data_IF_625994253708
#
_entry.id   IF_625994253708
#
_cell.length_a   1.000
_cell.length_b   1.000
_cell.length_c   1.000
_cell.angle_alpha   90.00
_cell.angle_beta   90.00
_cell.angle_gamma   90.00
#
_symmetry.space_group_name_H-M   'P 1'
#
loop_
_entity.id
_entity.type
_entity.pdbx_description
1 polymer ?
#
# COMPACT_ATOMS: atom_id res chain seq x y z
N UNK A 1 -15.96 -11.88 -43.70
CA UNK A 1 -17.12 -11.03 -42.61
C UNK A 1 -15.90 -9.79 -42.65
N UNK A 2 -16.47 -8.70 -42.32
CA UNK A 2 -15.82 -7.54 -42.60
C UNK A 2 -15.87 -6.75 -41.51
N UNK A 3 -14.37 -6.48 -40.77
CA UNK A 3 -14.09 -5.71 -39.41
C UNK A 3 -15.35 -5.29 -38.48
N UNK A 4 -15.87 -4.24 -39.63
CA UNK A 4 -16.38 -3.37 -39.29
C UNK A 4 -18.23 -3.97 -38.29
N UNK A 5 -18.29 -5.63 -39.25
CA UNK A 5 -19.61 -6.18 -38.83
C UNK A 5 -19.04 -6.77 -37.02
N UNK A 6 -17.82 -7.31 -37.25
CA UNK A 6 -17.29 -7.46 -35.86
C UNK A 6 -17.51 -7.06 -34.81
N UNK A 7 -16.68 -5.18 -35.09
CA UNK A 7 -16.83 -4.50 -33.95
C UNK A 7 -18.64 -3.86 -34.13
N UNK A 8 -19.60 -3.89 -34.78
CA UNK A 8 -20.97 -3.57 -34.54
C UNK A 8 -21.59 -5.10 -33.31
N UNK A 9 -21.11 -6.32 -33.77
CA UNK A 9 -21.33 -7.15 -32.87
C UNK A 9 -20.71 -7.12 -31.36
N UNK A 10 -19.67 -6.81 -31.10
CA UNK A 10 -18.97 -6.47 -29.95
C UNK A 10 -19.62 -5.80 -29.16
N UNK A 11 -20.08 -4.75 -29.96
CA UNK A 11 -20.83 -3.37 -29.19
C UNK A 11 -22.10 -3.43 -28.51
N UNK A 12 -22.96 -4.58 -29.90
CA UNK A 12 -24.42 -4.95 -29.86
C UNK A 12 -24.22 -5.61 -28.21
N UNK A 13 -23.20 -6.88 -28.21
CA UNK A 13 -23.10 -7.36 -27.11
C UNK A 13 -22.76 -6.89 -25.46
N UNK A 14 -22.13 -6.25 -25.49
CA UNK A 14 -21.98 -4.76 -25.03
C UNK A 14 -23.10 -4.02 -24.16
N UNK A 15 -24.25 -3.80 -25.16
CA UNK A 15 -25.15 -2.91 -24.77
C UNK A 15 -25.87 -4.04 -24.51
N UNK A 16 -26.29 -5.15 -25.32
CA UNK A 16 -27.13 -6.69 -24.64
C UNK A 16 -26.91 -6.37 -23.03
N UNK A 17 -25.68 -7.04 -22.70
CA UNK A 17 -25.27 -7.02 -21.45
C UNK A 17 -25.12 -5.95 -20.58
N UNK A 18 -24.96 -4.96 -20.77
CA UNK A 18 -25.52 -3.89 -19.76
C UNK A 18 -27.10 -3.69 -19.48
N UNK A 19 -27.90 -3.97 -20.69
CA UNK A 19 -29.68 -3.99 -20.26
C UNK A 19 -29.48 -5.38 -19.63
N UNK A 20 -29.13 -6.28 -19.75
CA UNK A 20 -29.49 -7.24 -18.85
C UNK A 20 -29.24 -7.40 -17.59
N UNK A 21 -27.66 -6.75 -17.09
CA UNK A 21 -27.80 -5.69 -15.46
C UNK A 21 -28.66 -5.05 -15.39
N UNK A 22 -28.99 -4.14 -15.74
CA UNK A 22 -29.96 -2.92 -15.95
C UNK A 22 -31.19 -3.45 -15.19
N UNK A 23 -31.92 -4.94 -15.54
CA UNK A 23 -33.17 -5.55 -15.31
C UNK A 23 -32.94 -6.37 -13.97
N UNK A 24 -31.37 -6.73 -14.17
CA UNK A 24 -31.45 -7.67 -13.01
C UNK A 24 -31.33 -6.25 -11.63
N UNK A 25 -31.04 -5.13 -11.88
CA UNK A 25 -30.52 -4.32 -10.84
C UNK A 25 -32.02 -3.36 -10.37
N UNK A 26 -32.63 -3.54 -11.07
CA UNK A 26 -33.96 -3.48 -11.22
C UNK A 26 -34.96 -4.51 -10.60
N UNK A 27 -34.73 -5.63 -10.93
CA UNK A 27 -35.74 -6.19 -10.26
C UNK A 27 -35.11 -6.59 -8.58
N UNK A 28 -33.64 -6.68 -8.43
CA UNK A 28 -33.60 -6.55 -7.10
C UNK A 28 -34.02 -5.35 -6.37
N UNK A 29 -34.02 -4.02 -6.79
CA UNK A 29 -34.53 -3.30 -5.95
C UNK A 29 -36.16 -3.47 -5.64
N UNK A 30 -36.91 -3.75 -6.73
CA UNK A 30 -38.27 -4.29 -6.83
C UNK A 30 -38.47 -4.91 -6.01
N UNK A 31 -37.63 -6.29 -5.34
CA UNK A 31 -37.34 -7.06 -4.89
C UNK A 31 -36.96 -6.92 -3.35
N UNK A 32 -35.84 -6.05 -2.87
CA UNK A 32 -35.86 -5.42 -1.62
C UNK A 32 -36.25 -4.15 -1.21
N UNK A 33 -37.11 -3.68 -1.97
CA UNK A 33 -37.54 -2.48 -1.12
C UNK A 33 -39.63 -2.58 -1.65
N UNK A 34 -39.83 -3.90 -2.21
CA UNK A 34 -41.50 -4.15 -1.68
C UNK A 34 -42.65 -3.28 -1.77
N UNK A 35 -42.54 -2.43 -2.61
CA UNK A 35 -43.55 -1.51 -2.66
C UNK A 35 -45.04 -1.91 -3.00
N UNK A 36 -45.57 -2.33 -1.86
CA UNK A 36 -47.07 -2.51 -1.68
C UNK A 36 -47.77 -2.11 -2.32
N UNK A 37 -48.88 -1.80 -2.90
CA UNK A 37 -49.36 -0.97 -4.00
C UNK A 37 -49.87 -0.12 -3.11
N UNK A 38 -49.59 1.18 -2.66
CA UNK A 38 -49.68 2.47 -1.98
C UNK A 38 -51.35 2.42 -1.86
N UNK A 39 -51.77 2.45 -0.69
CA UNK A 39 -53.25 2.95 -0.69
C UNK A 39 -53.13 4.11 -1.00
N UNK A 40 -53.85 4.34 -1.83
CA UNK A 40 -54.17 5.89 -2.63
C UNK A 40 -54.14 6.91 -1.59
N UNK A 41 -52.47 7.59 -1.58
CA UNK A 41 -52.64 8.72 -0.50
C UNK A 41 -53.06 9.73 -1.22
N UNK A 42 -54.17 10.76 -0.66
CA UNK A 42 -54.69 12.30 -0.60
C UNK A 42 -53.90 13.03 -1.63
N UNK A 43 -54.04 13.66 -2.35
CA UNK A 43 -53.08 14.35 -3.46
C UNK A 43 -52.34 15.15 -2.89
N UNK A 44 -50.85 15.48 -2.69
CA UNK A 44 -49.98 15.96 -1.87
C UNK A 44 -50.16 17.57 -2.15
N UNK A 45 -50.37 18.45 -0.92
CA UNK A 45 -50.37 19.41 -1.27
C UNK A 45 -49.56 20.14 -1.80
N UNK A 46 -49.79 21.10 -2.46
CA UNK A 46 -48.90 22.10 -3.71
C UNK A 46 -47.63 22.51 -2.96
N UNK A 47 -46.73 21.92 -3.06
CA UNK A 47 -45.68 22.48 -2.05
C UNK A 47 -44.83 22.36 -2.99
N UNK A 48 -43.57 22.92 -2.43
CA UNK A 48 -41.65 23.31 -3.04
C UNK A 48 -41.61 21.66 -3.16
N UNK A 49 -41.68 20.36 -2.42
CA UNK A 49 -41.38 19.12 -2.88
C UNK A 49 -41.92 18.73 -4.14
N UNK A 50 -43.04 19.05 -4.41
CA UNK A 50 -44.01 18.30 -5.87
C UNK A 50 -42.91 18.54 -7.10
N UNK A 51 -42.82 20.50 -6.95
CA UNK A 51 -41.87 20.84 -8.24
C UNK A 51 -40.72 20.32 -8.14
N UNK A 52 -39.80 19.72 -7.25
CA UNK A 52 -38.48 19.49 -7.50
C UNK A 52 -38.74 17.95 -8.28
N UNK A 53 -39.74 17.17 -7.42
CA UNK A 53 -39.78 15.59 -8.05
C UNK A 53 -40.33 15.92 -9.59
N UNK A 54 -41.29 16.91 -9.84
CA UNK A 54 -41.72 17.16 -11.34
C UNK A 54 -40.50 17.59 -11.99
N UNK A 55 -39.67 18.56 -11.74
CA UNK A 55 -38.44 19.18 -12.17
C UNK A 55 -37.07 17.87 -12.82
N UNK A 56 -36.99 16.84 -11.52
CA UNK A 56 -36.75 15.96 -11.93
C UNK A 56 -36.74 14.71 -12.96
N UNK A 57 -38.41 14.53 -13.15
CA UNK A 57 -38.70 13.67 -14.02
C UNK A 57 -39.11 14.35 -15.25
N UNK A 58 -38.80 15.74 -15.49
CA UNK A 58 -38.75 16.55 -16.35
C UNK A 58 -37.11 15.69 -17.40
N UNK A 59 -38.17 16.01 -19.12
CA UNK A 59 -36.90 15.96 -19.76
C UNK A 59 -35.69 16.55 -19.97
N UNK A 60 -36.05 17.78 -19.20
CA UNK A 60 -34.48 18.87 -18.74
C UNK A 60 -34.16 18.37 -17.21
N UNK A 61 -34.52 17.28 -16.47
CA UNK A 61 -33.88 17.67 -14.91
C UNK A 61 -34.17 15.96 -14.97
N UNK A 62 -34.20 15.17 -16.18
CA UNK A 62 -34.00 14.03 -16.84
C UNK A 62 -32.01 14.25 -17.25
N UNK A 63 -32.27 14.86 -17.93
CA UNK A 63 -30.35 15.50 -18.48
C UNK A 63 -30.22 16.03 -17.85
N UNK A 64 -30.11 16.84 -16.90
CA UNK A 64 -29.15 17.53 -15.48
C UNK A 64 -28.73 16.07 -15.27
N UNK A 65 -29.63 15.38 -14.46
CA UNK A 65 -29.70 14.24 -14.11
C UNK A 65 -28.65 12.93 -14.14
N UNK A 66 -28.80 12.94 -15.55
CA UNK A 66 -27.69 11.94 -16.75
C UNK A 66 -26.57 12.70 -16.67
N UNK A 67 -26.28 14.42 -16.45
CA UNK A 67 -24.92 15.26 -16.75
C UNK A 67 -24.09 15.07 -15.12
N UNK A 68 -24.80 14.70 -14.13
CA UNK A 68 -24.40 14.49 -12.65
C UNK A 68 -24.02 13.40 -12.36
N UNK A 69 -24.74 12.42 -12.93
CA UNK A 69 -24.17 11.15 -12.94
C UNK A 69 -23.37 10.47 -13.74
N UNK A 70 -22.79 11.15 -14.73
CA UNK A 70 -22.18 11.10 -16.05
C UNK A 70 -20.74 11.37 -15.26
N UNK A 71 -20.86 12.73 -14.82
CA UNK A 71 -19.70 13.26 -14.30
C UNK A 71 -19.40 13.24 -13.13
N UNK A 72 -20.49 13.17 -12.08
CA UNK A 72 -20.11 13.04 -11.02
C UNK A 72 -19.88 11.50 -10.18
N UNK A 73 -20.56 10.06 -11.24
CA UNK A 73 -20.58 8.76 -11.17
C UNK A 73 -18.86 8.64 -11.86
N UNK A 74 -18.43 9.14 -12.91
CA UNK A 74 -17.03 8.85 -13.59
C UNK A 74 -16.08 9.51 -12.34
N UNK A 75 -15.85 10.60 -11.77
CA UNK A 75 -15.27 11.09 -10.24
C UNK A 75 -15.25 10.59 -9.65
N UNK A 76 -16.35 9.62 -9.18
CA UNK A 76 -16.25 8.64 -7.86
C UNK A 76 -15.54 7.41 -8.34
N UNK A 77 -15.76 6.87 -9.29
CA UNK A 77 -15.24 5.62 -10.26
C UNK A 77 -13.64 5.96 -10.12
N UNK A 78 -13.36 7.00 -10.42
CA UNK A 78 -11.77 7.20 -10.69
C UNK A 78 -11.44 7.14 -9.72
N UNK A 79 -11.76 8.28 -8.10
CA UNK A 79 -11.31 8.30 -6.94
C UNK A 79 -11.29 6.77 -6.31
N UNK A 80 -12.54 6.10 -6.56
CA UNK A 80 -11.60 4.99 -5.66
C UNK A 80 -11.04 3.98 -6.34
N UNK A 81 -10.96 4.16 -7.53
CA UNK A 81 -9.86 3.22 -8.58
C UNK A 81 -8.48 4.23 -8.52
N UNK A 82 -8.29 5.13 -8.38
CA UNK A 82 -6.87 5.96 -7.84
C UNK A 82 -6.65 5.42 -6.70
N UNK A 83 -7.43 5.66 -5.45
CA UNK A 83 -7.36 5.11 -4.24
C UNK A 83 -7.01 3.51 -4.10
N UNK A 84 -7.28 2.41 -4.63
CA UNK A 84 -7.23 1.38 -4.15
C UNK A 84 -5.31 1.12 -5.28
N UNK A 85 -5.20 1.69 -6.57
CA UNK A 85 -3.86 1.33 -6.86
C UNK A 85 -2.79 2.52 -5.69
N UNK A 86 -3.09 3.23 -5.35
CA UNK A 86 -2.52 4.29 -4.39
C UNK A 86 -2.01 3.24 -3.26
N UNK A 87 -3.01 2.73 -2.52
CA UNK A 87 -2.88 1.39 -1.28
C UNK A 87 -2.34 0.02 -1.86
N UNK A 88 -2.57 -0.54 -2.91
CA UNK A 88 -1.76 -1.62 -3.88
C UNK A 88 -0.20 -1.17 -3.76
N UNK A 89 0.01 0.44 -4.55
CA UNK A 89 1.85 0.84 -4.52
C UNK A 89 1.94 0.58 -3.02
N UNK A 90 1.34 1.17 -2.25
CA UNK A 90 2.08 1.50 -0.80
C UNK A 90 2.08 -0.10 -0.29
N UNK A 91 1.31 -0.94 -0.57
CA UNK A 91 1.61 -2.23 0.17
C UNK A 91 2.80 -3.05 -0.46
N UNK A 92 2.70 -3.09 -1.69
CA UNK A 92 4.19 -3.44 -2.33
C UNK A 92 5.35 -2.89 -2.03
N UNK A 93 5.37 -1.06 -1.88
CA UNK A 93 6.82 -0.93 -1.64
C UNK A 93 6.62 -0.91 0.07
N UNK A 94 5.58 -1.28 0.85
CA UNK A 94 6.03 -1.83 2.37
C UNK A 94 6.82 -3.34 2.38
N UNK A 95 5.96 -4.03 1.62
CA UNK A 95 6.46 -4.76 1.82
C UNK A 95 7.95 -5.28 0.72
N UNK A 96 8.64 -4.67 -0.60
CA UNK A 96 9.30 -4.71 -0.52
C UNK A 96 10.35 -3.94 0.08
N UNK A 97 10.17 -3.04 1.39
CA UNK A 97 11.09 -2.53 2.22
C UNK A 97 10.97 -3.55 3.01
N UNK A 98 10.22 -4.56 3.58
CA UNK A 98 10.51 -5.18 4.99
C UNK A 98 11.07 -6.44 4.54
N UNK A 99 11.06 -6.83 3.51
CA UNK A 99 11.65 -8.15 2.94
C UNK A 99 13.79 -7.85 2.81
N UNK A 100 13.33 -6.49 2.22
CA UNK A 100 14.76 -5.95 2.30
C UNK A 100 15.55 -6.02 3.42
N UNK A 101 14.90 -5.31 4.47
CA UNK A 101 15.26 -5.45 5.90
C UNK A 101 15.88 -6.17 6.23
N UNK A 102 14.21 -7.47 6.19
CA UNK A 102 14.99 -8.70 7.19
C UNK A 102 16.20 -9.33 6.34
N UNK A 103 16.53 -9.24 4.73
CA UNK A 103 17.10 -10.02 4.04
C UNK A 103 18.47 -9.13 4.83
N UNK A 104 18.91 -8.33 4.35
CA UNK A 104 20.09 -7.30 5.23
C UNK A 104 20.00 -7.70 6.27
N UNK A 105 19.15 -8.01 7.76
CA UNK A 105 19.63 -8.10 8.86
C UNK A 105 20.23 -9.70 8.79
N UNK A 106 19.82 -10.80 8.46
CA UNK A 106 20.05 -12.04 8.25
C UNK A 106 21.36 -12.49 7.25
N UNK A 107 21.67 -11.53 6.92
CA UNK A 107 23.11 -11.43 5.95
C UNK A 107 24.05 -11.35 6.99
N UNK A 108 23.85 -9.64 7.63
CA UNK A 108 24.66 -9.26 8.71
C UNK A 108 25.05 -10.09 9.62
N UNK A 109 23.69 -10.99 10.34
CA UNK A 109 23.96 -11.81 11.66
C UNK A 109 24.70 -12.94 10.78
N UNK A 110 24.50 -13.53 10.05
CA UNK A 110 25.41 -14.64 9.30
C UNK A 110 26.55 -14.39 9.10
N UNK A 111 27.06 -13.11 8.35
CA UNK A 111 28.38 -12.63 8.02
C UNK A 111 29.17 -12.08 9.71
N UNK A 112 28.57 -12.20 10.35
CA UNK A 112 29.09 -11.45 12.13
C UNK A 112 29.59 -12.23 12.61
N UNK A 113 28.66 -14.13 12.74
CA UNK A 113 28.93 -15.30 13.43
C UNK A 113 29.83 -16.01 12.81
N UNK A 114 30.57 -15.40 11.42
CA UNK A 114 31.57 -16.00 10.66
C UNK A 114 32.99 -15.48 10.92
N UNK A 115 32.89 -13.65 11.07
CA UNK A 115 34.00 -13.06 10.82
C UNK A 115 34.89 -13.34 12.16
N UNK A 116 36.00 -13.91 11.54
CA UNK A 116 37.35 -13.44 12.16
C UNK A 116 37.84 -12.25 12.73
N UNK A 117 38.36 -11.47 11.80
CA UNK A 117 38.88 -10.80 11.32
C UNK A 117 37.77 -8.96 11.73
N UNK A 118 38.42 -8.38 12.28
CA UNK A 118 37.87 -6.86 11.98
C UNK A 118 37.36 -6.61 10.56
N UNK A 119 38.01 -7.15 9.73
CA UNK A 119 37.52 -6.68 7.74
C UNK A 119 36.64 -7.81 7.90
N UNK A 120 36.55 -8.89 7.91
CA UNK A 120 35.41 -9.76 7.91
C UNK A 120 33.96 -9.24 8.27
N UNK A 121 34.46 -8.55 9.83
CA UNK A 121 33.20 -7.66 10.72
C UNK A 121 32.37 -6.60 9.83
N UNK A 122 33.66 -5.74 9.43
CA UNK A 122 33.44 -4.46 8.48
C UNK A 122 32.21 -5.06 7.08
N UNK A 123 32.61 -6.13 6.76
CA UNK A 123 32.02 -6.88 5.40
C UNK A 123 31.24 -7.13 5.60
N UNK A 124 30.22 -8.00 7.07
CA UNK A 124 29.88 -8.13 7.01
C UNK A 124 28.43 -7.45 7.54
N UNK A 125 28.86 -6.29 7.50
CA UNK A 125 28.05 -5.19 8.06
C UNK A 125 27.84 -4.32 7.50
N UNK A 126 28.14 -4.51 5.99
CA UNK A 126 28.09 -3.33 4.92
C UNK A 126 26.66 -3.17 3.88
N UNK A 127 25.53 -3.92 4.40
CA UNK A 127 24.32 -4.62 4.16
C UNK A 127 23.69 -2.90 5.07
N UNK A 128 24.06 -2.49 6.27
CA UNK A 128 23.24 -1.35 7.24
C UNK A 128 23.53 0.28 6.15
N UNK A 129 24.68 -0.11 5.13
CA UNK A 129 24.31 1.09 3.92
C UNK A 129 24.21 0.90 2.89
N UNK A 130 24.40 -0.31 1.86
CA UNK A 130 23.65 -0.67 1.21
C UNK A 130 23.52 -2.02 0.72
N UNK A 131 23.08 -2.87 0.40
CA UNK A 131 22.60 -3.77 0.00
C UNK A 131 23.46 -4.39 -1.14
N UNK A 132 24.27 -5.88 -0.93
CA UNK A 132 25.22 -6.18 -2.17
C UNK A 132 24.66 -7.36 -2.96
N UNK A 133 23.30 -7.77 -2.60
CA UNK A 133 22.65 -8.77 -3.03
C UNK A 133 21.14 -8.08 -2.32
N UNK A 134 20.76 -6.95 -3.71
CA UNK A 134 19.42 -6.45 -3.08
C UNK A 134 18.41 -7.72 -3.46
N UNK A 135 17.04 -7.30 -2.92
CA UNK A 135 15.80 -8.34 -3.20
C UNK A 135 14.66 -7.48 -4.04
N UNK A 136 15.29 -6.23 -4.24
CA UNK A 136 14.68 -5.28 -5.18
C UNK A 136 15.91 -4.12 -5.42
N UNK A 137 15.92 -4.18 -6.71
CA UNK A 137 17.13 -3.05 -7.29
C UNK A 137 17.30 -1.20 -7.03
N UNK A 138 15.48 -0.84 -6.75
CA UNK A 138 15.84 0.40 -6.59
C UNK A 138 16.64 0.29 -4.93
N UNK A 139 16.26 -0.17 -4.12
CA UNK A 139 16.85 -0.39 -2.65
C UNK A 139 18.25 -0.23 -2.37
N UNK A 140 18.64 -1.10 -3.68
CA UNK A 140 20.27 -1.47 -3.29
C UNK A 140 21.17 -0.55 -2.30
N UNK A 141 21.16 1.37 -3.07
CA UNK A 141 22.06 2.29 -2.60
C UNK A 141 21.21 2.64 -1.35
N UNK A 142 20.28 2.53 -0.81
CA UNK A 142 19.55 2.89 0.89
C UNK A 142 19.98 2.06 1.51
N UNK A 143 20.53 2.90 3.08
CA UNK A 143 21.07 2.58 4.63
C UNK A 143 19.73 2.02 4.51
N UNK A 144 20.04 0.96 5.59
CA UNK A 144 19.35 0.20 6.55
C UNK A 144 18.17 1.57 7.29
N UNK A 145 18.48 2.47 7.99
CA UNK A 145 17.65 3.55 8.66
C UNK A 145 16.90 4.42 7.61
N UNK A 146 17.57 4.53 6.21
CA UNK A 146 16.46 5.23 5.40
C UNK A 146 15.58 4.35 5.41
N UNK A 147 15.27 2.65 4.69
CA UNK A 147 14.33 1.76 4.54
C UNK A 147 13.27 2.07 5.74
N UNK A 148 13.73 2.09 7.20
CA UNK A 148 12.93 2.23 8.16
C UNK A 148 12.08 3.59 7.88
N UNK A 149 12.83 4.24 7.90
CA UNK A 149 12.01 5.60 7.87
C UNK A 149 11.13 5.72 6.07
N UNK A 150 11.48 5.38 5.66
CA UNK A 150 10.11 5.13 4.27
C UNK A 150 9.24 4.10 5.00
N UNK A 151 9.34 2.96 6.10
CA UNK A 151 8.18 2.09 6.04
C UNK A 151 7.44 2.66 6.90
N UNK A 152 8.48 3.77 7.94
CA UNK A 152 7.00 4.55 9.10
C UNK A 152 6.47 5.71 8.38
N UNK A 153 6.74 6.22 7.08
CA UNK A 153 6.09 6.96 5.72
C UNK A 153 4.90 6.07 5.66
N UNK A 154 5.14 5.23 5.04
CA UNK A 154 4.17 4.52 4.73
C UNK A 154 3.10 3.50 5.21
N UNK A 155 3.10 3.58 6.82
CA UNK A 155 2.36 3.11 7.94
C UNK A 155 0.92 4.30 8.00
N UNK A 156 1.57 5.70 8.16
CA UNK A 156 1.13 6.93 8.40
C UNK A 156 0.42 6.59 10.31
N UNK A 157 1.08 5.70 11.16
CA UNK A 157 0.99 6.43 12.40
C UNK A 157 2.32 7.45 13.24
N UNK A 158 1.86 8.28 13.69
CA UNK A 158 2.70 9.32 13.98
C UNK A 158 3.60 9.17 15.44
N UNK A 159 2.80 8.14 16.29
CA UNK A 159 3.49 7.77 17.47
C UNK A 159 3.32 6.45 17.89
N UNK A 160 4.37 5.62 17.00
CA UNK A 160 4.71 4.33 17.10
C UNK A 160 5.95 4.42 17.53
N UNK A 161 5.41 4.15 19.01
CA UNK A 161 6.82 4.16 19.97
C UNK A 161 8.25 3.33 19.34
N UNK A 162 7.56 2.00 19.09
CA UNK A 162 8.44 0.65 18.85
C UNK A 162 8.85 1.22 17.32
N UNK A 163 8.35 1.88 16.26
CA UNK A 163 9.20 2.69 15.47
C UNK A 163 10.33 3.60 15.64
N UNK A 164 10.15 4.39 16.74
CA UNK A 164 11.32 4.92 17.22
C UNK A 164 12.30 3.87 18.06
N UNK A 165 12.20 3.20 18.92
CA UNK A 165 12.91 2.35 19.64
C UNK A 165 13.76 1.71 18.32
N UNK A 166 13.35 0.81 17.46
CA UNK A 166 14.02 0.60 16.05
C UNK A 166 14.95 1.03 15.46
N UNK A 167 14.82 2.81 15.36
CA UNK A 167 15.42 3.64 14.67
C UNK A 167 16.58 4.01 15.53
N UNK A 168 16.20 4.02 17.33
CA UNK A 168 17.28 4.15 18.03
C UNK A 168 18.29 2.89 18.07
N UNK A 169 18.09 1.33 17.68
CA UNK A 169 18.45 0.78 17.75
C UNK A 169 19.80 0.39 16.63
N UNK A 170 18.74 1.17 15.37
CA UNK A 170 19.26 1.11 13.87
C UNK A 170 20.77 2.19 14.09
N UNK A 171 20.91 3.61 14.67
CA UNK A 171 21.30 4.44 14.81
C UNK A 171 22.78 4.19 16.06
N UNK A 172 22.55 3.06 16.84
CA UNK A 172 23.48 2.68 17.76
C UNK A 172 24.55 1.52 17.13
N UNK A 173 23.41 1.11 16.12
CA UNK A 173 24.20 -0.02 15.23
C UNK A 173 25.16 1.10 14.14
N UNK A 174 24.86 2.21 13.86
CA UNK A 174 25.59 2.85 12.73
C UNK A 174 26.56 3.13 13.47
N UNK A 175 26.64 3.71 14.92
CA UNK A 175 27.38 4.10 15.58
C UNK A 175 28.72 3.68 16.02
N UNK A 176 28.10 2.06 16.23
CA UNK A 176 28.90 0.85 16.58
C UNK A 176 29.75 0.65 15.30
N UNK A 177 29.18 0.58 14.34
CA UNK A 177 29.76 -0.08 13.21
C UNK A 177 31.11 1.16 12.56
N UNK A 178 30.84 2.44 12.91
CA UNK A 178 31.98 3.59 12.65
C UNK A 178 33.34 3.41 14.31
N UNK A 179 32.75 2.58 14.71
CA UNK A 179 34.30 2.63 15.67
C UNK A 179 34.56 1.13 15.10
N UNK A 180 34.12 0.49 14.50
CA UNK A 180 34.43 -1.02 13.90
C UNK A 180 35.31 -0.42 12.92
N UNK A 181 35.23 0.90 11.96
CA UNK A 181 35.71 1.28 10.74
C UNK A 181 37.16 1.67 11.32
N UNK A 182 37.34 2.48 12.79
CA UNK A 182 38.41 2.77 12.88
C UNK A 182 39.50 1.72 13.08
N UNK A 183 39.08 0.22 13.39
CA UNK A 183 39.95 -0.68 13.64
C UNK A 183 40.49 -1.28 12.28
N UNK A 184 42.49 -1.67 12.69
CA UNK A 184 42.75 -2.59 11.44
C UNK A 184 42.23 -3.40 10.98
N UNK A 185 41.96 -3.69 10.02
CA UNK A 185 41.27 -4.84 9.10
C UNK A 185 41.52 -6.38 9.52
N UNK A 186 43.43 -6.62 9.61
CA UNK A 186 43.71 -7.57 9.88
C UNK A 186 43.67 -8.00 11.50
N UNK A 187 43.26 -7.09 12.36
CA UNK A 187 43.03 -7.62 13.30
C UNK A 187 42.01 -8.89 14.09
N UNK A 188 42.59 -9.68 14.96
CA UNK A 188 40.96 -10.30 15.54
C UNK A 188 39.72 -9.41 15.75
N UNK A 189 38.75 -9.83 15.37
CA UNK A 189 37.39 -10.03 16.28
C UNK A 189 37.54 -10.12 17.13
N UNK A 190 37.14 -8.54 18.42
CA UNK A 190 37.56 -8.88 19.68
C UNK A 190 35.99 -9.73 20.09
N UNK A 191 35.67 -10.78 20.88
CA UNK A 191 34.53 -11.19 21.55
C UNK A 191 33.56 -10.60 22.07
N UNK A 192 33.84 -9.43 22.64
CA UNK A 192 32.97 -8.38 23.42
C UNK A 192 32.16 -8.04 22.18
N UNK A 193 32.47 -6.81 21.00
CA UNK A 193 32.26 -6.56 19.91
C UNK A 193 31.18 -7.20 19.36
N UNK A 194 31.86 -8.67 18.70
CA UNK A 194 30.90 -9.52 18.01
C UNK A 194 29.70 -9.55 18.68
N UNK A 195 29.88 -9.83 20.24
CA UNK A 195 28.63 -10.00 21.16
C UNK A 195 27.77 -8.55 20.95
N UNK A 196 28.70 -7.70 21.35
CA UNK A 196 27.64 -6.20 21.29
C UNK A 196 26.78 -6.28 20.03
N UNK A 197 27.51 -6.33 18.61
CA UNK A 197 26.68 -6.03 16.85
C UNK A 197 25.60 -6.87 17.19
N UNK A 198 26.23 -7.89 17.38
CA UNK A 198 25.01 -9.55 17.66
C UNK A 198 23.71 -9.03 18.49
N UNK A 199 23.88 -8.55 19.26
CA UNK A 199 22.88 -7.93 20.26
C UNK A 199 21.93 -7.26 19.34
N UNK A 200 22.70 -6.02 19.42
CA UNK A 200 22.09 -5.00 18.14
C UNK A 200 21.25 -5.48 17.12
N UNK A 201 22.11 -6.46 16.41
CA UNK A 201 21.39 -6.66 14.73
C UNK A 201 19.82 -7.59 15.50
N UNK A 202 20.28 -8.69 17.17
CA UNK A 202 18.98 -9.26 17.23
C UNK A 202 17.59 -8.14 17.94
N UNK A 203 18.13 -7.19 18.38
CA UNK A 203 17.23 -6.44 18.99
C UNK A 203 16.13 -5.73 17.79
N UNK A 204 16.99 -5.40 16.60
CA UNK A 204 16.80 -4.55 15.58
C UNK A 204 15.62 -5.92 14.48
N UNK A 205 16.06 -7.02 14.70
CA UNK A 205 15.68 -8.33 13.71
C UNK A 205 14.08 -8.27 15.00
N UNK A 206 13.61 -8.26 16.70
CA UNK A 206 12.91 -8.87 17.23
C UNK A 206 11.81 -7.56 17.01
N UNK A 207 12.14 -6.14 17.11
CA UNK A 207 11.23 -5.10 17.07
C UNK A 207 10.69 -5.26 15.15
N UNK A 208 11.58 -5.38 14.47
CA UNK A 208 11.12 -5.98 13.37
C UNK A 208 9.71 -6.53 12.95
N UNK A 209 10.12 -7.95 13.21
CA UNK A 209 9.35 -9.16 12.68
C UNK A 209 8.36 -8.94 14.28
N UNK A 210 8.16 -8.86 15.01
CA UNK A 210 7.28 -8.70 16.05
C UNK A 210 6.20 -7.94 15.63
N UNK A 211 6.66 -6.94 14.30
CA UNK A 211 4.95 -5.78 13.44
C UNK A 211 4.45 -6.95 12.14
N UNK A 212 4.60 -8.07 12.40
CA UNK A 212 3.72 -9.28 12.10
C UNK A 212 2.38 -9.54 12.61
#
# INVERSE_FOLDING_TARGET
>A
MSIHQVIDEVRRREIEAEEALRHEVRRRLDTEHGVAPAAAAAPPKDGFGKKVLEFFNSALGMWLLSSVVLTGGAALIQNIQHQHEVEQKTREQLSAHKFEVTHRIDQMEYGLRRAKTVGDAKAAMDGLFKSKFPLSPDLQNKSLGSLYLTMMQLVSAPDDKKSAEVMDFVRRLEEAELVLQALPDDKPLAGPQREHLSKLLTSIKNLHLGRS
#
